data_IF_156002154298
#
_entry.id   IF_156002154298
#
_cell.length_a   1.000
_cell.length_b   1.000
_cell.length_c   1.000
_cell.angle_alpha   90.00
_cell.angle_beta   90.00
_cell.angle_gamma   90.00
#
_symmetry.space_group_name_H-M   'P 1'
#
loop_
_entity.id
_entity.type
_entity.pdbx_description
1 polymer ?
#
# COMPACT_ATOMS: atom_id res chain seq x y z
N UNK A 1 19.60 -12.83 5.96
CA UNK A 1 20.39 -14.60 6.55
C UNK A 1 19.22 -15.06 6.96
N UNK A 2 19.33 -16.72 6.56
CA UNK A 2 18.78 -17.63 7.58
C UNK A 2 19.57 -18.62 8.30
N UNK A 3 19.77 -18.90 9.37
CA UNK A 3 20.68 -19.47 10.28
C UNK A 3 20.10 -21.14 10.48
N UNK A 4 20.00 -21.92 10.85
CA UNK A 4 19.65 -23.57 11.64
C UNK A 4 20.37 -23.05 12.81
N UNK A 5 18.94 -23.49 13.60
CA UNK A 5 18.92 -23.10 14.99
C UNK A 5 17.88 -24.04 15.29
N UNK A 6 17.89 -24.74 16.72
CA UNK A 6 17.33 -25.65 17.22
C UNK A 6 16.35 -24.89 17.97
N UNK A 7 16.56 -23.42 18.74
CA UNK A 7 16.20 -22.70 19.25
C UNK A 7 15.25 -21.26 18.04
N UNK A 8 15.28 -21.65 17.13
CA UNK A 8 15.02 -20.23 16.22
C UNK A 8 13.22 -20.74 16.29
N UNK A 9 12.96 -19.74 15.92
CA UNK A 9 11.45 -19.29 16.15
C UNK A 9 10.24 -19.22 14.49
N UNK A 10 11.61 -19.84 13.57
CA UNK A 10 11.18 -19.70 12.14
C UNK A 10 11.34 -21.08 11.27
N UNK A 11 9.87 -21.24 10.53
CA UNK A 11 10.02 -22.50 9.66
C UNK A 11 10.32 -22.17 8.31
N UNK A 12 10.30 -23.13 7.44
CA UNK A 12 10.18 -23.07 5.63
C UNK A 12 8.81 -23.30 5.55
N UNK A 13 8.26 -22.30 4.48
CA UNK A 13 7.14 -22.14 3.99
C UNK A 13 6.84 -24.29 3.36
N UNK A 14 5.34 -24.56 3.20
CA UNK A 14 5.16 -25.76 3.04
C UNK A 14 5.25 -25.73 1.52
N UNK A 15 4.75 -25.13 1.13
CA UNK A 15 5.03 -24.68 -0.85
C UNK A 15 6.26 -24.40 -1.33
N UNK A 16 6.96 -23.34 -0.79
CA UNK A 16 8.22 -22.89 -1.11
C UNK A 16 8.93 -22.79 -0.26
N UNK A 17 10.08 -23.79 -0.04
CA UNK A 17 11.57 -23.56 1.06
C UNK A 17 12.39 -22.38 0.96
N UNK A 18 12.10 -21.52 -0.01
CA UNK A 18 12.64 -19.85 0.32
C UNK A 18 12.17 -19.38 1.00
N UNK A 19 10.81 -19.69 0.59
CA UNK A 19 9.69 -18.39 2.31
C UNK A 19 10.07 -18.95 3.84
N UNK A 20 10.46 -18.02 4.18
CA UNK A 20 10.63 -18.66 5.98
C UNK A 20 9.27 -17.79 6.59
N UNK A 21 8.22 -18.26 7.69
CA UNK A 21 7.48 -18.11 8.15
C UNK A 21 7.62 -18.34 9.90
N UNK A 22 6.75 -17.62 10.89
CA UNK A 22 6.98 -17.98 11.96
C UNK A 22 6.03 -19.02 12.19
N UNK A 23 6.55 -20.14 12.95
CA UNK A 23 6.44 -21.47 13.53
C UNK A 23 5.24 -21.15 14.31
N UNK A 24 4.31 -21.80 14.15
CA UNK A 24 2.98 -21.83 14.93
C UNK A 24 3.14 -22.49 16.45
N UNK A 25 3.47 -21.81 17.35
CA UNK A 25 3.68 -22.83 18.61
C UNK A 25 2.15 -23.46 19.29
N UNK A 26 1.14 -22.61 18.84
CA UNK A 26 -0.23 -22.87 19.50
C UNK A 26 -0.55 -24.26 18.96
N UNK A 27 -0.17 -24.62 17.23
CA UNK A 27 -0.70 -25.87 16.56
C UNK A 27 0.85 -26.53 16.61
N UNK A 28 1.53 -26.46 17.81
CA UNK A 28 2.74 -27.26 17.84
C UNK A 28 4.30 -27.49 16.96
N UNK A 29 4.13 -26.85 15.81
CA UNK A 29 4.94 -26.21 15.11
C UNK A 29 6.10 -25.88 15.73
N UNK A 30 7.37 -26.55 15.29
CA UNK A 30 8.56 -26.29 16.00
C UNK A 30 9.77 -24.90 14.98
N UNK A 31 9.74 -23.90 15.14
CA UNK A 31 10.75 -23.62 14.57
C UNK A 31 12.21 -24.03 14.59
N UNK A 32 13.11 -23.74 13.40
CA UNK A 32 14.13 -24.02 13.17
C UNK A 32 15.19 -23.74 12.86
N UNK A 33 15.06 -22.37 12.49
CA UNK A 33 16.02 -21.52 12.23
C UNK A 33 15.54 -20.14 13.10
N UNK A 34 16.96 -19.20 12.95
CA UNK A 34 16.75 -17.63 12.92
C UNK A 34 16.66 -17.39 11.78
N UNK A 35 15.75 -16.07 11.74
CA UNK A 35 15.69 -14.70 10.53
C UNK A 35 16.93 -13.81 11.02
N UNK A 36 17.93 -13.54 10.08
CA UNK A 36 18.30 -12.01 10.66
C UNK A 36 18.22 -10.86 9.29
N UNK A 37 17.74 -10.00 9.64
CA UNK A 37 17.96 -8.75 8.69
C UNK A 37 19.20 -8.46 8.38
N UNK A 38 19.65 -8.33 6.96
CA UNK A 38 20.72 -7.99 6.62
C UNK A 38 21.50 -6.43 6.96
N UNK A 39 22.00 -6.08 7.38
CA UNK A 39 22.15 -4.22 8.19
C UNK A 39 23.10 -4.53 8.74
N UNK A 40 23.63 -3.23 9.12
CA UNK A 40 24.22 -2.29 10.36
C UNK A 40 23.42 -1.28 11.28
N UNK A 41 24.05 -2.09 12.61
CA UNK A 41 23.77 -1.47 13.36
C UNK A 41 24.28 -0.43 13.89
N UNK A 42 23.55 0.63 13.21
CA UNK A 42 24.37 2.08 13.18
C UNK A 42 24.08 2.80 14.28
N UNK A 43 23.63 2.51 15.64
CA UNK A 43 23.52 3.28 17.10
C UNK A 43 24.05 2.19 18.23
N UNK A 44 24.52 0.72 17.75
CA UNK A 44 25.11 0.03 18.52
C UNK A 44 24.07 -0.70 19.97
N UNK A 45 22.17 -0.88 19.39
CA UNK A 45 21.93 -1.16 20.45
C UNK A 45 21.32 -2.89 20.15
N UNK A 46 22.24 -3.30 19.46
CA UNK A 46 22.34 -4.43 18.85
C UNK A 46 21.00 -5.10 18.49
N UNK A 47 20.19 -4.35 18.03
CA UNK A 47 19.64 -4.81 16.78
C UNK A 47 19.71 -3.90 15.22
N UNK A 48 19.45 -5.09 14.22
CA UNK A 48 19.75 -4.60 13.27
C UNK A 48 18.98 -3.76 11.96
N UNK A 49 18.76 -2.90 11.34
CA UNK A 49 18.18 -2.22 10.39
C UNK A 49 17.00 -1.52 11.44
N UNK A 50 16.61 -0.87 12.32
CA UNK A 50 15.50 -0.59 13.30
C UNK A 50 15.72 0.91 12.82
N UNK A 51 16.90 1.67 12.60
CA UNK A 51 16.41 2.98 12.08
C UNK A 51 17.02 3.06 10.56
N UNK A 52 15.54 3.64 10.07
CA UNK A 52 16.14 3.98 8.60
C UNK A 52 16.37 5.36 8.41
N UNK A 53 16.70 5.49 7.42
CA UNK A 53 17.19 6.82 6.96
C UNK A 53 16.13 7.86 7.43
N UNK A 54 16.39 8.57 8.98
CA UNK A 54 15.33 9.48 9.56
C UNK A 54 13.96 10.17 8.51
N UNK A 55 12.94 10.63 8.42
CA UNK A 55 12.42 11.26 7.76
C UNK A 55 10.85 11.11 8.00
N UNK A 56 10.14 11.52 6.64
CA UNK A 56 8.51 11.86 7.22
C UNK A 56 7.96 10.59 5.44
N UNK A 57 7.05 10.41 5.86
CA UNK A 57 6.34 9.70 4.81
C UNK A 57 5.20 10.75 4.49
N UNK A 58 5.95 11.09 2.71
CA UNK A 58 4.92 11.58 2.43
C UNK A 58 3.66 11.85 2.04
N UNK A 59 3.23 10.59 1.74
CA UNK A 59 1.84 9.58 1.69
C UNK A 59 1.09 10.42 3.01
N UNK A 60 1.64 10.54 4.01
CA UNK A 60 1.05 10.70 5.23
C UNK A 60 1.13 12.67 6.01
N UNK A 61 2.22 13.21 4.87
CA UNK A 61 1.92 14.74 5.38
C UNK A 61 1.26 15.40 4.84
N UNK A 62 0.08 15.28 4.28
CA UNK A 62 -0.79 16.31 3.72
C UNK A 62 -1.62 16.69 4.40
N UNK A 63 -2.21 17.79 4.38
CA UNK A 63 -2.45 18.53 5.39
C UNK A 63 -4.79 18.24 5.27
N UNK A 64 -5.24 16.87 4.85
CA UNK A 64 -6.57 16.53 5.12
C UNK A 64 -6.30 15.09 5.96
N UNK A 65 -7.19 15.04 6.79
CA UNK A 65 -6.57 14.56 7.74
C UNK A 65 -5.79 13.92 8.41
N UNK A 66 -4.95 14.74 8.75
CA UNK A 66 -3.33 14.89 9.04
C UNK A 66 -2.97 14.02 10.50
N UNK A 67 -2.27 13.27 10.79
CA UNK A 67 -2.36 12.00 11.26
C UNK A 67 -1.15 12.55 12.38
N UNK A 68 -1.93 13.29 13.39
CA UNK A 68 -0.96 13.27 14.55
C UNK A 68 -0.10 12.83 15.53
N UNK A 69 0.83 12.88 15.87
CA UNK A 69 1.82 12.14 16.55
C UNK A 69 1.89 10.60 16.20
N UNK A 70 1.51 10.36 14.72
CA UNK A 70 2.07 8.94 14.29
C UNK A 70 3.16 8.95 14.21
N UNK A 71 4.26 7.60 13.95
CA UNK A 71 5.32 7.43 13.24
C UNK A 71 5.56 7.57 11.61
N UNK A 72 6.29 8.23 11.16
CA UNK A 72 6.29 8.48 9.68
C UNK A 72 5.44 10.05 9.45
N UNK A 73 4.95 10.37 10.52
CA UNK A 73 3.90 11.68 10.19
C UNK A 73 5.32 13.08 10.76
N UNK A 74 4.90 13.57 10.27
CA UNK A 74 5.87 15.24 10.57
C UNK A 74 4.90 15.78 12.12
N UNK A 75 6.08 16.81 12.68
CA UNK A 75 5.46 17.75 13.55
C UNK A 75 4.16 18.36 12.90
N UNK A 76 4.24 18.81 11.86
CA UNK A 76 3.04 19.65 11.07
C UNK A 76 2.79 19.22 9.48
N UNK A 77 1.44 20.18 9.03
CA UNK A 77 1.21 19.18 8.06
C UNK A 77 2.25 20.34 6.88
N UNK A 78 2.05 19.28 6.03
CA UNK A 78 3.26 20.02 4.94
C UNK A 78 4.86 20.94 5.26
N UNK A 79 5.07 20.02 6.03
CA UNK A 79 6.36 20.41 6.53
C UNK A 79 7.11 20.20 5.87
N UNK A 80 7.33 18.99 4.81
CA UNK A 80 8.45 18.92 3.77
C UNK A 80 8.24 19.53 2.64
N UNK A 81 9.47 19.81 2.14
CA UNK A 81 10.44 20.88 0.90
C UNK A 81 9.25 20.00 -0.43
N UNK A 82 9.53 18.44 0.12
CA UNK A 82 8.90 17.70 -1.38
C UNK A 82 7.14 17.89 -1.43
N UNK A 83 6.83 17.65 -0.17
CA UNK A 83 4.91 17.87 -0.52
C UNK A 83 4.79 19.25 -0.66
N UNK A 84 5.48 20.59 -0.36
CA UNK A 84 5.44 21.83 -0.49
C UNK A 84 5.61 22.12 -1.75
N UNK A 85 6.63 21.47 -2.50
CA UNK A 85 6.70 21.67 -3.92
C UNK A 85 5.39 20.93 -5.00
N UNK A 86 5.08 19.90 -4.63
CA UNK A 86 3.58 19.64 -4.75
C UNK A 86 2.37 20.25 -5.08
N UNK A 87 2.35 21.01 -3.81
CA UNK A 87 1.08 21.43 -3.51
C UNK A 87 1.45 22.87 -4.51
N UNK A 88 2.35 23.68 -3.95
CA UNK A 88 2.67 24.95 -5.09
C UNK A 88 2.60 24.59 -6.52
N UNK A 89 2.62 23.60 -7.16
CA UNK A 89 2.76 23.36 -8.44
C UNK A 89 1.36 22.89 -8.94
N UNK A 90 0.66 22.71 -7.87
CA UNK A 90 -0.85 21.93 -8.36
C UNK A 90 -1.83 23.25 -8.24
N UNK A 91 -1.41 24.20 -7.35
CA UNK A 91 -1.92 25.59 -6.68
C UNK A 91 -1.83 26.60 -7.54
N UNK A 92 -0.29 26.34 -7.72
CA UNK A 92 0.23 27.66 -9.16
C UNK A 92 -0.16 27.49 -10.32
N UNK A 93 0.24 26.29 -10.70
CA UNK A 93 1.10 26.10 -12.23
C UNK A 93 -0.52 25.08 -12.61
N UNK A 94 -0.92 24.37 -11.83
CA UNK A 94 -1.90 23.06 -12.58
C UNK A 94 -3.24 23.37 -12.40
N UNK A 95 -3.54 24.67 -12.12
CA UNK A 95 -4.87 24.85 -11.95
C UNK A 95 -5.87 24.44 -12.67
N UNK A 96 -5.70 23.98 -13.76
CA UNK A 96 -6.46 22.97 -15.23
C UNK A 96 -6.55 21.91 -15.00
N UNK A 97 -6.08 21.23 -14.31
CA UNK A 97 -5.82 19.76 -13.99
C UNK A 97 -6.81 19.35 -13.71
N UNK A 98 -7.91 18.48 -13.87
CA UNK A 98 -9.27 17.61 -14.25
C UNK A 98 -9.05 16.66 -13.32
N UNK A 99 -8.36 16.12 -12.97
CA UNK A 99 -8.25 14.80 -12.27
C UNK A 99 -6.76 14.43 -12.15
N UNK A 100 -6.34 14.39 -10.86
CA UNK A 100 -4.71 13.60 -10.17
C UNK A 100 -4.98 11.74 -10.22
N UNK A 101 -3.59 11.45 -10.51
CA UNK A 101 -3.60 9.61 -10.30
C UNK A 101 -2.03 9.94 -10.00
N UNK A 102 -2.45 8.94 -8.78
CA UNK A 102 -1.10 8.55 -7.82
C UNK A 102 -0.90 7.27 -8.08
N UNK A 103 0.70 6.86 -7.84
CA UNK A 103 1.05 5.67 -7.45
C UNK A 103 1.32 5.25 -6.29
N UNK A 104 0.52 4.67 -5.36
CA UNK A 104 0.81 4.54 -4.22
C UNK A 104 -0.06 3.00 -3.60
N UNK A 105 -0.22 3.43 -1.19
CA UNK A 105 -0.73 1.85 -1.30
C UNK A 105 -2.00 1.99 -1.14
N UNK A 106 -2.59 3.36 -1.51
CA UNK A 106 -4.44 3.14 -1.77
C UNK A 106 -5.34 2.63 -3.09
N UNK A 107 -5.74 2.52 -2.96
CA UNK A 107 -7.04 2.23 -3.78
C UNK A 107 -8.25 2.09 -4.67
N UNK A 108 -8.08 3.32 -4.72
CA UNK A 108 -9.48 3.37 -5.60
C UNK A 108 -9.48 3.81 -7.34
N UNK A 109 -8.33 3.24 -8.22
CA UNK A 109 -8.96 3.53 -9.44
C UNK A 109 -8.75 1.92 -10.03
N UNK A 110 -8.47 0.84 -9.47
CA UNK A 110 -8.78 -0.43 -9.96
C UNK A 110 -10.11 -0.86 -9.16
N UNK A 111 -10.40 -0.55 -7.79
CA UNK A 111 -11.62 -0.74 -6.89
C UNK A 111 -12.11 0.24 -6.95
N UNK A 112 -13.34 0.68 -7.06
CA UNK A 112 -13.93 1.98 -6.73
C UNK A 112 -14.51 1.86 -5.17
N UNK A 113 -14.14 3.15 -4.73
CA UNK A 113 -14.78 3.59 -3.88
C UNK A 113 -16.21 3.49 -3.19
N UNK A 114 -16.85 2.93 -2.20
CA UNK A 114 -18.26 2.53 -2.02
C UNK A 114 -18.90 3.36 -1.49
N UNK A 115 -20.45 3.93 -1.79
CA UNK A 115 -20.46 5.71 -1.18
C UNK A 115 -20.94 5.13 0.26
N UNK A 116 -20.56 5.89 1.14
CA UNK A 116 -21.20 5.96 2.47
C UNK A 116 -21.68 7.36 2.26
N UNK A 117 -22.89 7.09 2.96
CA UNK A 117 -23.83 8.35 3.03
C UNK A 117 -23.60 8.91 4.59
N UNK A 118 -23.43 8.02 5.81
CA UNK A 118 -22.79 8.66 6.66
C UNK A 118 -21.88 9.74 6.39
N UNK A 119 -20.68 8.88 5.90
CA UNK A 119 -19.40 10.14 5.85
C UNK A 119 -19.79 11.76 4.86
N UNK A 120 -20.65 11.22 4.03
CA UNK A 120 -21.31 12.30 2.38
C UNK A 120 -21.89 13.37 3.20
N UNK A 121 -22.60 12.98 4.26
CA UNK A 121 -23.75 13.65 4.88
C UNK A 121 -22.90 14.68 6.17
N UNK A 122 -21.82 14.35 6.27
CA UNK A 122 -21.35 14.89 7.49
C UNK A 122 -21.40 16.29 7.09
N UNK A 123 -20.95 17.74 8.35
CA UNK A 123 -21.16 18.58 8.35
C UNK A 123 -19.20 19.32 7.49
N UNK A 124 -18.25 18.32 7.62
CA UNK A 124 -17.26 18.15 7.17
C UNK A 124 -17.14 17.05 6.53
N UNK A 125 -17.18 17.21 5.40
CA UNK A 125 -17.24 15.53 4.41
C UNK A 125 -16.05 14.86 4.46
N UNK A 126 -16.81 14.06 4.42
CA UNK A 126 -15.32 12.98 4.73
C UNK A 126 -15.67 11.66 3.84
N UNK A 127 -16.24 11.50 2.76
CA UNK A 127 -16.68 10.50 1.78
C UNK A 127 -17.17 11.18 0.60
N UNK A 128 -16.94 10.42 -0.46
CA UNK A 128 -17.22 11.22 -1.76
C UNK A 128 -18.88 10.89 -1.80
N UNK A 129 -18.99 11.93 -2.43
CA UNK A 129 -20.70 12.13 -3.26
C UNK A 129 -21.29 11.18 -4.21
N UNK A 130 -22.12 10.36 -4.50
CA UNK A 130 -23.18 9.55 -4.68
C UNK A 130 -22.82 10.12 -6.03
N UNK A 131 -22.92 10.75 -6.82
CA UNK A 131 -22.25 11.14 -8.15
C UNK A 131 -21.17 11.08 -8.65
N UNK A 132 -20.41 11.47 -7.86
CA UNK A 132 -18.53 11.28 -7.58
C UNK A 132 -18.66 10.13 -7.87
N UNK A 133 -18.89 8.98 -7.05
CA UNK A 133 -19.05 7.63 -6.61
C UNK A 133 -19.03 6.53 -8.16
N UNK A 134 -20.42 7.26 -8.96
CA UNK A 134 -20.83 7.04 -10.17
C UNK A 134 -19.34 7.00 -11.56
N UNK A 135 -18.92 8.23 -11.09
CA UNK A 135 -17.78 8.71 -11.85
C UNK A 135 -16.50 7.96 -11.55
N UNK A 136 -16.28 7.42 -10.31
CA UNK A 136 -15.05 6.86 -10.02
C UNK A 136 -15.17 5.26 -10.41
N UNK A 137 -16.69 4.73 -10.15
CA UNK A 137 -16.85 3.21 -11.04
C UNK A 137 -16.66 3.18 -12.81
N UNK A 138 -17.21 4.63 -13.50
CA UNK A 138 -17.21 4.18 -14.24
C UNK A 138 -15.29 4.39 -14.75
N UNK A 139 -14.20 4.99 -14.14
CA UNK A 139 -13.36 5.25 -14.65
C UNK A 139 -12.72 4.12 -14.24
N UNK A 140 -12.86 3.66 -13.32
CA UNK A 140 -12.53 1.83 -12.77
C UNK A 140 -12.69 1.07 -13.86
N UNK A 141 -13.95 0.66 -14.46
CA UNK A 141 -14.36 -0.18 -15.36
C UNK A 141 -13.31 0.08 -16.55
N UNK A 142 -13.31 0.99 -16.94
CA UNK A 142 -12.24 1.67 -18.00
C UNK A 142 -10.71 1.03 -17.87
N UNK A 143 -10.20 1.85 -16.65
CA UNK A 143 -8.81 0.85 -16.48
C UNK A 143 -8.40 -0.34 -16.40
N UNK A 144 -9.53 -1.10 -15.59
CA UNK A 144 -9.78 -2.44 -15.55
C UNK A 144 -9.53 -3.10 -16.84
N UNK A 145 -10.78 -2.86 -18.05
CA UNK A 145 -10.90 -3.11 -19.59
C UNK A 145 -9.46 -2.80 -20.41
N UNK A 146 -8.40 -1.80 -19.69
CA UNK A 146 -7.63 -1.26 -20.46
C UNK A 146 -6.37 -2.11 -20.33
N UNK A 147 -6.00 -1.89 -18.87
CA UNK A 147 -4.68 -2.91 -18.13
C UNK A 147 -4.81 -4.08 -18.19
N UNK A 148 -5.91 -4.93 -18.05
CA UNK A 148 -6.07 -6.38 -17.96
C UNK A 148 -5.26 -7.01 -16.76
N UNK A 149 -4.68 -5.82 -16.04
CA UNK A 149 -3.56 -6.33 -15.07
C UNK A 149 -4.29 -7.36 -13.84
N UNK A 150 -5.20 -7.88 -13.78
CA UNK A 150 -5.97 -8.81 -12.77
C UNK A 150 -6.51 -7.99 -11.32
N UNK A 151 -6.47 -8.59 -10.58
CA UNK A 151 -6.94 -8.01 -9.47
C UNK A 151 -6.00 -7.42 -8.51
N UNK A 152 -6.02 -6.17 -8.08
CA UNK A 152 -5.40 -4.99 -7.36
C UNK A 152 -5.27 -5.90 -5.95
N UNK A 153 -4.36 -5.68 -5.30
CA UNK A 153 -4.52 -5.58 -3.71
C UNK A 153 -5.45 -4.67 -3.05
N UNK A 154 -6.13 -4.61 -2.21
CA UNK A 154 -7.25 -3.78 -1.71
C UNK A 154 -6.61 -2.39 -0.96
N UNK A 155 -6.40 -0.83 -1.33
CA UNK A 155 -6.08 0.19 -0.37
C UNK A 155 -6.84 1.00 0.38
N UNK A 156 -6.94 0.57 1.71
CA UNK A 156 -7.80 2.02 1.99
C UNK A 156 -7.30 3.15 2.48
N UNK A 157 -8.54 4.68 2.09
CA UNK A 157 -7.64 5.48 2.18
C UNK A 157 -6.95 5.94 3.59
N UNK A 158 -5.80 6.36 3.85
CA UNK A 158 -4.29 7.08 4.81
C UNK A 158 -5.06 8.37 4.82
N UNK A 159 -4.78 8.18 6.60
CA UNK A 159 -4.65 9.90 7.15
C UNK A 159 -3.60 10.35 6.19
N UNK A 160 -3.43 11.87 5.95
CA UNK A 160 -2.39 12.77 5.25
C UNK A 160 -2.37 11.69 3.98
N UNK A 161 -2.72 11.15 3.47
CA UNK A 161 -2.62 10.69 1.98
C UNK A 161 -2.91 12.28 0.75
N UNK A 162 -2.15 11.82 -0.05
CA UNK A 162 -2.41 12.78 -1.36
C UNK A 162 -3.71 12.17 -2.23
N UNK A 163 -3.74 11.35 -1.82
CA UNK A 163 -5.48 10.53 -2.98
C UNK A 163 -6.61 11.84 -2.31
N UNK A 164 -6.76 11.83 -1.02
CA UNK A 164 -7.96 12.12 -0.20
C UNK A 164 -7.71 14.00 -0.38
N UNK A 165 -6.15 14.18 -0.31
CA UNK A 165 -6.08 15.63 -0.24
C UNK A 165 -6.36 16.33 -1.49
N UNK A 166 -6.15 15.80 -2.02
CA UNK A 166 -6.36 16.06 -4.03
C UNK A 166 -7.91 16.20 -4.15
N UNK A 167 -8.85 14.98 -3.76
CA UNK A 167 -10.32 15.76 -3.67
C UNK A 167 -10.90 16.79 -2.85
N UNK A 168 -10.48 16.32 -1.31
CA UNK A 168 -11.14 17.25 -0.72
C UNK A 168 -10.85 18.49 -0.77
N UNK A 169 -9.09 19.13 -0.52
CA UNK A 169 -8.65 20.35 -0.65
C UNK A 169 -8.33 20.84 -2.08
N UNK A 170 -7.99 20.03 -2.78
CA UNK A 170 -7.90 20.73 -4.27
C UNK A 170 -9.14 20.58 -5.11
N UNK A 171 -9.97 20.36 -4.70
CA UNK A 171 -11.44 20.12 -5.66
C UNK A 171 -11.11 18.89 -6.80
N UNK A 172 -10.41 18.42 -6.64
CA UNK A 172 -10.01 17.47 -8.33
C UNK A 172 -10.55 15.70 -8.23
N UNK A 173 -11.05 15.08 -9.16
CA UNK A 173 -10.92 14.02 -9.21
C UNK A 173 -9.62 13.48 -8.70
N UNK A 174 -9.46 12.22 -7.95
CA UNK A 174 -8.11 11.93 -8.04
C UNK A 174 -8.05 10.29 -7.32
N UNK A 175 -7.55 9.43 -8.16
CA UNK A 175 -7.31 7.93 -8.44
C UNK A 175 -5.74 7.43 -7.77
N UNK A 176 -5.99 6.67 -6.88
CA UNK A 176 -5.06 5.69 -6.86
C UNK A 176 -5.13 4.43 -6.93
N UNK A 177 -3.37 4.13 -7.24
CA UNK A 177 -3.31 2.12 -7.10
C UNK A 177 -2.18 2.21 -6.87
N UNK A 178 -1.73 0.88 -6.56
CA UNK A 178 -0.51 0.25 -6.40
C UNK A 178 0.21 0.42 -7.86
N UNK A 179 1.75 0.89 -8.17
CA UNK A 179 2.25 0.61 -9.27
C UNK A 179 2.68 -0.43 -10.09
N UNK A 180 2.42 -1.78 -9.00
CA UNK A 180 2.86 -2.98 -9.39
C UNK A 180 2.06 -4.05 -8.33
N UNK A 181 1.85 -5.17 -8.90
CA UNK A 181 1.37 -6.28 -8.15
C UNK A 181 1.38 -7.41 -8.66
N UNK A 182 1.90 -8.35 -8.13
CA UNK A 182 1.74 -9.70 -8.69
C UNK A 182 0.69 -10.30 -9.60
N UNK A 183 0.79 -10.55 -10.64
CA UNK A 183 -0.56 -11.26 -11.07
C UNK A 183 -1.47 -12.37 -10.45
N UNK A 184 -2.36 -13.06 -11.29
CA UNK A 184 -2.65 -14.06 -11.09
C UNK A 184 -2.15 -15.41 -11.59
N UNK A 185 -1.84 -16.31 -10.27
CA UNK A 185 -1.14 -17.55 -11.40
C UNK A 185 -1.96 -18.45 -11.48
N UNK A 186 -2.27 -19.09 -12.97
CA UNK A 186 -3.49 -19.92 -13.47
C UNK A 186 -2.91 -21.66 -13.16
N UNK A 187 -4.17 -22.02 -12.83
CA UNK A 187 -3.95 -23.49 -13.00
C UNK A 187 -3.91 -24.13 -14.38
N UNK A 188 -3.32 -25.62 -14.92
CA UNK A 188 -3.18 -26.08 -15.79
C UNK A 188 -4.74 -26.43 -16.04
N UNK A 189 -6.27 -25.99 -15.74
CA UNK A 189 -7.46 -25.81 -15.83
C UNK A 189 -7.63 -24.36 -16.01
N UNK A 190 -6.86 -23.30 -15.91
CA UNK A 190 -7.29 -21.91 -15.93
C UNK A 190 -8.32 -21.15 -14.67
N UNK A 191 -8.13 -22.10 -13.62
CA UNK A 191 -8.32 -21.07 -12.33
C UNK A 191 -7.16 -20.46 -11.73
N UNK A 192 -7.54 -19.29 -11.18
CA UNK A 192 -6.78 -18.75 -9.99
C UNK A 192 -6.10 -19.47 -9.14
N UNK A 193 -4.76 -20.14 -8.90
CA UNK A 193 -4.18 -20.58 -7.86
C UNK A 193 -4.45 -19.76 -6.72
N UNK A 194 -4.86 -20.05 -5.40
CA UNK A 194 -4.75 -19.66 -4.05
C UNK A 194 -3.17 -19.59 -3.33
N UNK A 195 -2.94 -18.60 -2.74
CA UNK A 195 -1.73 -18.69 -2.44
C UNK A 195 -2.08 -17.87 -0.52
N UNK A 196 -1.68 -18.74 0.59
CA UNK A 196 -1.48 -17.90 1.28
C UNK A 196 -0.66 -17.10 2.30
N UNK A 197 0.27 -17.29 0.84
CA UNK A 197 1.49 -15.89 1.24
C UNK A 197 1.71 -15.16 -0.22
N UNK A 198 1.75 -13.93 0.08
CA UNK A 198 2.21 -13.13 -0.89
C UNK A 198 3.29 -13.71 -1.79
N UNK A 199 4.53 -13.67 -1.17
CA UNK A 199 5.87 -14.24 -1.47
C UNK A 199 6.19 -15.37 -2.33
N UNK A 200 5.15 -16.87 -1.88
CA UNK A 200 5.55 -17.57 -2.16
C UNK A 200 4.35 -17.30 -4.05
N UNK A 201 3.49 -16.64 -3.98
CA UNK A 201 2.42 -15.98 -4.75
C UNK A 201 3.55 -15.67 -5.83
N UNK A 202 4.54 -14.77 -5.13
CA UNK A 202 5.27 -14.16 -6.06
C UNK A 202 6.47 -14.77 -6.87
N UNK A 203 6.97 -15.39 -6.50
CA UNK A 203 7.98 -17.13 -6.60
C UNK A 203 7.35 -17.47 -7.56
N UNK A 204 5.68 -18.01 -7.42
CA UNK A 204 5.21 -18.98 -8.58
C UNK A 204 4.81 -18.60 -9.38
N UNK A 205 4.64 -17.11 -9.64
CA UNK A 205 4.29 -16.39 -10.74
C UNK A 205 5.80 -15.89 -11.46
N UNK A 206 6.73 -15.95 -10.78
CA UNK A 206 8.43 -15.67 -11.43
C UNK A 206 8.63 -17.03 -12.03
N UNK A 207 8.43 -17.95 -11.60
CA UNK A 207 8.35 -19.36 -12.23
C UNK A 207 7.65 -19.90 -13.24
N UNK A 208 6.52 -19.01 -13.60
CA UNK A 208 5.61 -19.72 -14.83
C UNK A 208 6.24 -18.70 -15.98
N UNK A 209 6.95 -17.18 -15.63
CA UNK A 209 7.04 -16.09 -16.89
C UNK A 209 8.65 -16.72 -17.29
N UNK A 210 9.08 -17.21 -16.70
CA UNK A 210 10.67 -18.05 -16.77
C UNK A 210 10.84 -18.67 -17.70
#
# INVERSE_FOLDING_TARGET
MRVADKTGSWTMHKDDPRVMVKADADNGEKGSYKMFTEGRDNDEDGKFNEDGEGGVNINQNFSYDFPYFKSGSSENPVSENETRGVLDFLFEEARNTFAVISFGPENNLSDPLKFNRAAASKRVVSGWLSDDITVNKMVSDLYNDKTNLGIAPSGDPQQGDLFQWAYYHYGRFSFSTPGWWTPEVMDESGKAQKFDNDHVKHLAWAEAEG
#
